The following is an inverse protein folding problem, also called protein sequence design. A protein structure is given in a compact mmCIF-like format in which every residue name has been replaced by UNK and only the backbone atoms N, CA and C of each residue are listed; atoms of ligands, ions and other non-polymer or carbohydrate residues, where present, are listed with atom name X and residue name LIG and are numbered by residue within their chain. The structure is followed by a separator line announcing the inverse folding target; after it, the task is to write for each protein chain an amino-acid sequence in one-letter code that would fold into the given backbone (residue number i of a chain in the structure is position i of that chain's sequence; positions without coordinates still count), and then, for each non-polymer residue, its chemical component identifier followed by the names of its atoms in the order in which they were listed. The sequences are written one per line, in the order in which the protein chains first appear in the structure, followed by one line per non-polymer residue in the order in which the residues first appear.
data_IF_354446531913
#
_entry.id   IF_354446531913
#
_cell.length_a   1.000
_cell.length_b   1.000
_cell.length_c   1.000
_cell.angle_alpha   90.00
_cell.angle_beta   90.00
_cell.angle_gamma   90.00
#
_symmetry.space_group_name_H-M   'P 1'
#
loop_
_entity.id
_entity.type
_entity.pdbx_description
1 polymer ?
#
# COMPACT_ATOMS: atom_id res chain seq x y z
N UNK A 1 27.60 -2.42 28.26
CA UNK A 1 26.85 -1.38 28.68
C UNK A 1 26.53 -0.39 27.17
N UNK A 2 27.87 0.50 26.57
CA UNK A 2 27.16 0.92 25.02
C UNK A 2 26.34 0.34 24.35
N UNK A 3 26.81 -1.17 24.02
CA UNK A 3 26.27 -2.11 23.63
C UNK A 3 24.77 -1.95 23.63
N UNK A 4 23.68 -2.05 23.74
CA UNK A 4 22.50 -2.61 24.83
C UNK A 4 22.03 -0.99 24.60
N UNK A 5 22.54 -0.07 24.68
CA UNK A 5 21.75 1.46 24.54
C UNK A 5 22.17 2.30 22.95
N UNK A 6 22.56 1.52 22.45
CA UNK A 6 23.01 1.67 20.91
C UNK A 6 21.63 0.35 20.24
N UNK A 7 21.55 -0.46 20.59
CA UNK A 7 20.84 -1.53 19.89
C UNK A 7 19.27 -0.77 20.38
N UNK A 8 19.10 -0.33 21.59
CA UNK A 8 17.65 0.07 22.13
C UNK A 8 17.48 1.17 21.55
N UNK A 9 18.15 2.38 20.83
CA UNK A 9 18.23 3.45 19.97
C UNK A 9 17.81 3.21 18.72
N UNK A 10 18.74 1.82 18.16
CA UNK A 10 18.31 1.59 16.70
C UNK A 10 16.67 0.95 16.62
N UNK A 11 16.22 0.60 17.96
CA UNK A 11 14.90 -0.10 17.63
C UNK A 11 14.29 0.87 17.72
N UNK A 12 14.02 1.94 18.40
CA UNK A 12 13.47 3.16 18.61
C UNK A 12 13.13 4.00 17.16
N UNK A 13 14.21 4.14 17.00
CA UNK A 13 14.33 4.74 15.64
C UNK A 13 13.57 4.09 14.17
N UNK A 14 13.53 2.75 14.12
CA UNK A 14 12.97 1.83 13.36
C UNK A 14 11.46 1.82 13.74
N UNK A 15 11.03 1.70 14.87
CA UNK A 15 9.64 1.78 15.23
C UNK A 15 9.25 2.90 14.93
N UNK A 16 9.97 3.99 14.86
CA UNK A 16 9.16 5.43 14.85
C UNK A 16 9.04 5.84 12.81
N UNK A 17 10.33 4.80 12.41
CA UNK A 17 10.27 5.15 11.12
C UNK A 17 9.38 4.40 10.36
N UNK A 18 8.45 3.08 10.45
CA UNK A 18 7.39 1.97 10.53
C UNK A 18 5.99 2.61 10.98
N UNK A 19 6.32 4.15 11.52
CA UNK A 19 4.57 4.18 12.28
C UNK A 19 4.32 5.12 11.06
N UNK A 20 5.29 6.07 10.58
CA UNK A 20 4.94 7.53 10.44
C UNK A 20 4.62 7.69 8.57
N UNK A 21 4.51 6.95 7.56
CA UNK A 21 4.09 6.17 6.40
C UNK A 21 2.73 5.66 6.24
N UNK A 22 2.11 7.14 5.77
CA UNK A 22 0.46 7.30 5.78
C UNK A 22 0.53 6.50 4.16
N UNK A 23 -0.27 5.37 4.29
CA UNK A 23 -0.43 4.36 3.33
C UNK A 23 -0.59 5.38 1.42
N UNK A 24 0.03 4.86 0.77
CA UNK A 24 0.56 5.54 -0.19
C UNK A 24 -0.92 5.00 -1.20
N UNK A 25 -1.63 6.53 -1.96
CA UNK A 25 -2.72 6.11 -2.95
C UNK A 25 -2.14 6.26 -4.15
N UNK A 26 -2.57 5.34 -4.88
CA UNK A 26 -2.22 5.35 -6.05
C UNK A 26 -3.65 5.35 -6.92
N UNK A 27 -3.65 6.26 -8.41
CA UNK A 27 -4.61 6.26 -9.02
C UNK A 27 -4.55 4.95 -10.30
N UNK A 28 -5.34 4.46 -10.64
CA UNK A 28 -5.66 3.37 -11.24
C UNK A 28 -4.60 3.28 -12.61
N UNK A 29 -3.84 3.67 -13.06
CA UNK A 29 -2.58 3.69 -13.88
C UNK A 29 -1.49 3.72 -12.78
N UNK A 30 -1.22 4.07 -11.90
CA UNK A 30 -0.45 3.60 -11.27
C UNK A 30 -0.55 2.12 -10.74
N UNK A 31 -1.68 1.66 -9.96
CA UNK A 31 -2.22 0.65 -9.36
C UNK A 31 -1.73 -0.56 -10.87
N UNK A 32 -2.13 -0.33 -11.83
CA UNK A 32 -2.25 -1.27 -12.88
C UNK A 32 -0.43 -1.45 -12.94
N UNK A 33 0.21 -0.56 -12.97
CA UNK A 33 1.93 -0.34 -13.25
C UNK A 33 2.23 -1.64 -11.68
N UNK A 34 1.81 -0.98 -10.73
CA UNK A 34 2.42 -1.68 -9.80
C UNK A 34 2.14 -3.38 -9.69
N UNK A 35 0.65 -3.40 -10.00
CA UNK A 35 0.14 -4.70 -10.28
C UNK A 35 0.83 -5.84 -11.54
N UNK A 36 1.49 -5.25 -12.20
CA UNK A 36 2.18 -5.42 -13.72
C UNK A 36 0.81 -5.99 -14.47
N UNK A 37 -0.17 -5.36 -14.48
CA UNK A 37 -1.48 -5.57 -15.05
C UNK A 37 -1.91 -4.47 -16.16
N UNK A 38 -3.24 -4.76 -17.06
CA UNK A 38 -3.41 -3.48 -17.54
C UNK A 38 -4.47 -2.80 -16.55
N UNK A 39 -5.20 -1.32 -17.16
CA UNK A 39 -6.36 -1.11 -16.31
C UNK A 39 -7.44 -1.70 -16.86
N UNK A 40 -7.66 -2.17 -17.81
CA UNK A 40 -8.73 -2.76 -17.79
C UNK A 40 -9.15 -4.16 -16.73
N UNK A 41 -7.94 -4.95 -16.27
CA UNK A 41 -8.02 -5.91 -15.70
C UNK A 41 -8.41 -5.57 -14.47
N UNK A 42 -7.49 -4.41 -14.01
CA UNK A 42 -8.18 -3.74 -12.70
C UNK A 42 -9.20 -3.43 -12.68
N UNK A 43 -9.50 -2.46 -13.19
CA UNK A 43 -11.55 -2.47 -13.63
C UNK A 43 -12.16 -3.59 -13.77
N UNK A 44 -11.70 -4.73 -13.83
CA UNK A 44 -12.38 -6.03 -13.42
C UNK A 44 -12.49 -6.23 -11.94
N UNK A 45 -11.56 -6.41 -11.92
CA UNK A 45 -11.25 -6.95 -10.23
C UNK A 45 -11.85 -5.96 -9.40
N UNK A 46 -11.95 -4.69 -9.77
CA UNK A 46 -12.90 -3.31 -8.76
C UNK A 46 -14.40 -4.12 -9.26
N UNK A 47 -14.85 -4.33 -10.72
CA UNK A 47 -16.31 -4.74 -10.46
C UNK A 47 -16.72 -5.82 -10.02
N UNK A 48 -16.08 -6.71 -10.12
CA UNK A 48 -16.50 -8.06 -9.74
C UNK A 48 -16.33 -7.93 -7.46
N UNK A 49 -16.03 -6.64 -7.02
CA UNK A 49 -15.39 -6.70 -5.99
C UNK A 49 -14.24 -7.44 -5.19
N UNK A 50 -13.39 -7.87 -6.11
CA UNK A 50 -12.17 -8.30 -5.48
C UNK A 50 -11.33 -7.49 -4.99
N UNK A 51 -11.23 -6.57 -5.76
CA UNK A 51 -10.08 -5.40 -5.11
C UNK A 51 -10.77 -3.72 -4.36
N UNK A 52 -10.26 -3.94 -3.34
CA UNK A 52 -10.84 -2.95 -2.84
C UNK A 52 -10.51 -1.61 -2.88
N UNK A 53 -10.97 -0.39 -3.17
CA UNK A 53 -10.90 0.86 -3.97
C UNK A 53 -11.48 2.17 -3.30
N UNK A 54 -11.40 3.50 -3.17
CA UNK A 54 -11.96 4.57 -3.15
C UNK A 54 -12.47 4.78 -4.14
N UNK A 55 -13.85 5.15 -4.29
CA UNK A 55 -14.82 6.16 -5.27
C UNK A 55 -14.95 7.43 -4.59
N UNK A 56 -14.91 7.91 -3.66
CA UNK A 56 -15.14 9.22 -3.16
C UNK A 56 -15.15 10.34 -3.73
N UNK A 57 -13.82 10.38 -4.59
CA UNK A 57 -13.55 11.63 -5.40
C UNK A 57 -14.17 11.43 -7.07
N UNK A 58 -14.98 10.64 -7.17
CA UNK A 58 -15.20 10.39 -8.69
C UNK A 58 -14.10 9.19 -9.76
N UNK A 59 -12.74 9.34 -8.79
CA UNK A 59 -11.60 8.76 -9.02
C UNK A 59 -11.64 7.16 -8.66
N UNK A 60 -11.01 6.30 -9.43
CA UNK A 60 -10.89 4.78 -8.29
C UNK A 60 -9.18 5.33 -7.93
N UNK A 61 -9.25 5.20 -6.28
CA UNK A 61 -7.94 5.40 -5.68
C UNK A 61 -7.34 4.08 -4.88
N UNK A 62 -6.48 3.49 -5.07
CA UNK A 62 -6.12 2.44 -4.56
C UNK A 62 -4.62 2.59 -3.44
N UNK A 63 -5.35 2.14 -2.33
CA UNK A 63 -4.38 2.33 -0.97
C UNK A 63 -3.17 0.93 -1.50
N UNK A 64 -1.93 1.58 -1.38
CA UNK A 64 -1.00 0.53 -1.81
C UNK A 64 -1.31 -0.78 -0.63
N UNK A 65 -1.38 -0.66 0.65
CA UNK A 65 -1.67 -1.90 1.35
C UNK A 65 -2.95 -2.39 1.22
N UNK A 66 -3.98 -2.53 0.69
CA UNK A 66 -4.69 -2.91 -0.55
C UNK A 66 -4.92 -3.58 -1.52
N UNK A 67 -3.96 -3.13 -2.50
CA UNK A 67 -3.08 -3.79 -3.68
C UNK A 67 -2.18 -4.88 -2.83
N UNK A 68 -1.53 -4.73 -2.02
CA UNK A 68 -0.41 -5.82 -1.75
C UNK A 68 -0.98 -7.04 -1.17
N UNK A 69 -2.49 -6.67 -0.19
CA UNK A 69 -3.16 -7.65 0.17
C UNK A 69 -3.82 -8.56 -0.90
N UNK A 70 -4.11 -7.47 -1.54
CA UNK A 70 -5.20 -8.44 -2.63
C UNK A 70 -3.77 -9.41 -3.81
N UNK A 71 -2.94 -8.70 -3.99
CA UNK A 71 -1.80 -9.59 -4.40
C UNK A 71 -1.30 -11.24 -4.09
N UNK A 72 -1.53 -10.71 -2.13
CA UNK A 72 -1.03 -12.24 -1.59
C UNK A 72 -2.04 -13.02 -1.73
N UNK A 73 -3.26 -12.96 -1.80
CA UNK A 73 -4.15 -13.74 -1.56
C UNK A 73 -5.17 -13.72 -0.43
#
# INVERSE_FOLDING_TARGET
MNTVIIQEMFSEILKNIKKDRPDEWLNISQAAQYAKLSEQTIRRYVRVGALKVSKKTGRLLFQKSNLDRWLNG
#
